data_IF_645311286098
#
_entry.id   IF_645311286098
#
_cell.length_a   1.000
_cell.length_b   1.000
_cell.length_c   1.000
_cell.angle_alpha   90.00
_cell.angle_beta   90.00
_cell.angle_gamma   90.00
#
_symmetry.space_group_name_H-M   'P 1'
#
loop_
_entity.id
_entity.type
_entity.pdbx_description
1 polymer ?
#
# COMPACT_ATOMS: atom_id res chain seq x y z
N UNK A 1 -10.98 -5.57 -11.99
CA UNK A 1 -12.37 -7.34 -12.29
C UNK A 1 -13.25 -6.86 -11.64
N UNK A 2 -14.76 -6.75 -12.53
CA UNK A 2 -15.84 -6.54 -11.39
C UNK A 2 -16.71 -6.80 -12.73
N UNK A 3 -16.93 -8.57 -12.49
CA UNK A 3 -18.10 -9.22 -13.50
C UNK A 3 -19.65 -8.90 -13.48
N UNK A 4 -19.81 -8.39 -11.68
CA UNK A 4 -21.22 -8.25 -11.46
C UNK A 4 -21.23 -6.53 -11.54
N UNK A 5 -20.71 -5.93 -11.99
CA UNK A 5 -21.00 -4.34 -12.10
C UNK A 5 -21.82 -4.43 -13.22
N UNK A 6 -22.59 -3.30 -13.70
CA UNK A 6 -23.57 -2.98 -14.59
C UNK A 6 -22.63 -1.93 -15.12
N UNK A 7 -21.79 -0.73 -14.15
CA UNK A 7 -21.35 0.57 -14.73
C UNK A 7 -20.30 0.31 -13.72
N UNK A 8 -19.00 0.89 -14.09
CA UNK A 8 -17.70 1.18 -13.12
C UNK A 8 -17.62 2.57 -13.84
N UNK A 9 -17.42 4.36 -12.95
CA UNK A 9 -16.48 4.95 -13.52
C UNK A 9 -15.37 5.01 -12.51
N UNK A 10 -14.33 5.93 -13.00
CA UNK A 10 -12.98 6.61 -11.96
C UNK A 10 -13.29 7.67 -12.20
N UNK A 11 -12.84 8.54 -11.06
CA UNK A 11 -13.47 10.20 -10.64
C UNK A 11 -12.01 10.38 -9.30
N UNK A 12 -11.26 11.15 -9.25
CA UNK A 12 -11.00 12.00 -8.35
C UNK A 12 -10.38 13.50 -8.63
N UNK A 13 -8.95 13.69 -8.52
CA UNK A 13 -8.75 15.13 -8.29
C UNK A 13 -8.52 15.34 -9.81
N UNK A 14 -8.26 14.67 -10.42
CA UNK A 14 -8.27 14.86 -12.18
C UNK A 14 -9.23 15.02 -12.93
N UNK A 15 -10.74 15.12 -12.38
CA UNK A 15 -11.99 15.62 -12.74
C UNK A 15 -12.50 16.16 -11.56
N UNK A 16 -12.16 16.60 -10.63
CA UNK A 16 -13.04 17.32 -9.70
C UNK A 16 -14.05 16.57 -9.19
N UNK A 17 -13.45 15.44 -8.92
CA UNK A 17 -14.58 14.49 -8.39
C UNK A 17 -15.72 13.99 -8.32
N UNK A 18 -15.88 14.70 -9.76
CA UNK A 18 -17.25 14.31 -10.97
C UNK A 18 -17.31 12.73 -11.11
N UNK A 19 -18.36 11.98 -10.09
CA UNK A 19 -18.43 10.35 -10.13
C UNK A 19 -19.11 9.94 -11.55
N UNK A 20 -19.64 10.49 -12.56
CA UNK A 20 -20.35 9.75 -13.28
C UNK A 20 -19.78 10.06 -14.96
N UNK A 21 -18.53 11.24 -14.96
CA UNK A 21 -17.96 11.76 -16.01
C UNK A 21 -17.37 10.52 -16.63
N UNK A 22 -16.34 9.92 -16.54
CA UNK A 22 -15.31 9.09 -16.68
C UNK A 22 -16.31 7.62 -16.53
N UNK A 23 -16.93 6.76 -17.36
CA UNK A 23 -17.24 5.88 -17.33
C UNK A 23 -15.90 4.81 -17.93
N UNK A 24 -16.06 3.68 -17.41
CA UNK A 24 -14.88 2.71 -18.01
C UNK A 24 -15.32 1.60 -19.19
N UNK A 25 -15.17 1.05 -19.60
CA UNK A 25 -15.64 0.14 -20.76
C UNK A 25 -15.19 -1.15 -20.29
N UNK A 26 -16.13 -2.14 -20.10
CA UNK A 26 -16.24 -3.50 -19.65
C UNK A 26 -15.91 -4.45 -20.78
N UNK A 27 -14.99 -5.37 -20.64
CA UNK A 27 -14.43 -6.51 -22.00
C UNK A 27 -15.32 -7.70 -21.34
N UNK A 28 -15.26 -8.87 -22.37
CA UNK A 28 -16.07 -10.05 -21.53
C UNK A 28 -15.83 -10.45 -20.85
N UNK A 29 -14.60 -10.57 -20.06
CA UNK A 29 -13.86 -11.22 -18.84
C UNK A 29 -14.14 -10.47 -17.40
N UNK A 30 -15.21 -9.31 -17.75
CA UNK A 30 -15.65 -8.46 -16.86
C UNK A 30 -14.66 -7.56 -15.93
N UNK A 31 -13.54 -7.18 -17.35
CA UNK A 31 -12.21 -6.06 -16.41
C UNK A 31 -12.67 -4.75 -17.41
N UNK A 32 -12.85 -3.94 -16.51
CA UNK A 32 -13.12 -2.19 -16.44
C UNK A 32 -11.48 -1.60 -16.87
N UNK A 33 -11.21 -0.99 -17.74
CA UNK A 33 -10.68 0.08 -18.42
C UNK A 33 -10.83 1.30 -18.63
N UNK A 34 -9.98 2.31 -18.61
CA UNK A 34 -10.74 3.55 -18.92
C UNK A 34 -8.73 4.25 -19.39
N UNK A 35 -8.98 4.42 -21.04
CA UNK A 35 -7.59 5.30 -21.56
C UNK A 35 -7.73 6.46 -21.45
N UNK A 36 -6.68 7.28 -20.76
CA UNK A 36 -6.11 8.37 -20.23
C UNK A 36 -4.85 8.95 -21.24
N UNK A 37 -5.24 9.75 -22.05
CA UNK A 37 -4.50 10.38 -22.73
C UNK A 37 -3.80 11.58 -22.71
N UNK A 38 -2.49 11.28 -22.82
CA UNK A 38 -1.07 11.84 -22.28
C UNK A 38 -1.31 13.41 -22.63
N UNK A 39 -1.94 13.91 -23.48
CA UNK A 39 -2.06 15.21 -24.40
C UNK A 39 -3.39 15.77 -23.39
N UNK A 40 -3.95 15.32 -22.13
CA UNK A 40 -5.27 15.88 -22.16
C UNK A 40 -4.77 15.82 -19.81
N UNK A 41 -4.48 14.74 -19.67
CA UNK A 41 -3.99 14.23 -18.31
C UNK A 41 -3.17 14.25 -18.20
N UNK A 42 -1.72 14.52 -18.45
CA UNK A 42 -0.26 14.80 -17.88
C UNK A 42 -0.30 15.79 -16.94
N UNK A 43 -1.02 16.69 -16.77
CA UNK A 43 -1.25 17.66 -15.72
C UNK A 43 -2.22 17.63 -14.86
N UNK A 44 -3.60 16.78 -14.75
CA UNK A 44 -3.85 16.82 -14.24
C UNK A 44 -4.32 15.42 -12.82
N UNK A 45 -3.56 14.33 -13.54
CA UNK A 45 -3.13 13.17 -13.45
C UNK A 45 -1.81 13.20 -12.76
N UNK A 46 -1.84 13.25 -11.91
CA UNK A 46 0.09 13.82 -11.30
C UNK A 46 0.40 13.01 -10.00
N UNK A 47 1.57 12.15 -9.80
CA UNK A 47 1.54 11.67 -8.38
C UNK A 47 1.22 12.24 -7.32
N UNK A 48 0.33 11.88 -6.65
CA UNK A 48 -0.03 12.42 -5.35
C UNK A 48 -1.65 12.70 -5.53
N UNK A 49 -1.98 12.69 -6.87
CA UNK A 49 -3.91 13.14 -7.14
C UNK A 49 -4.48 11.41 -6.14
N UNK A 50 -5.33 12.05 -5.03
CA UNK A 50 -6.17 10.78 -5.11
C UNK A 50 -7.21 10.35 -6.17
N UNK A 51 -7.79 9.65 -6.15
CA UNK A 51 -8.45 8.96 -6.88
C UNK A 51 -9.51 7.34 -6.20
N UNK A 52 -10.31 7.54 -6.78
CA UNK A 52 -11.63 6.06 -6.56
C UNK A 52 -12.28 6.21 -7.92
N UNK A 53 -13.09 4.29 -7.54
CA UNK A 53 -14.19 3.70 -8.57
C UNK A 53 -15.72 4.07 -7.89
N UNK A 54 -16.18 4.54 -9.04
CA UNK A 54 -17.84 4.57 -8.73
C UNK A 54 -18.58 3.26 -9.23
N UNK A 55 -18.90 2.41 -8.55
CA UNK A 55 -19.21 1.43 -8.88
C UNK A 55 -20.92 1.10 -8.57
N UNK A 56 -21.81 0.40 -9.91
CA UNK A 56 -23.09 0.00 -10.11
C UNK A 56 -23.46 -1.20 -9.79
N UNK A 57 -23.51 -1.90 -8.59
CA UNK A 57 -23.85 -3.07 -8.94
C UNK A 57 -25.68 -3.08 -8.62
N UNK A 58 -25.64 -4.65 -8.30
CA UNK A 58 -27.27 -5.11 -8.41
C UNK A 58 -28.07 -4.11 -7.24
N UNK A 59 -27.77 -3.55 -5.88
CA UNK A 59 -28.30 -3.22 -4.89
C UNK A 59 -28.09 -1.29 -4.49
N UNK A 60 -27.10 -1.19 -5.16
CA UNK A 60 -26.67 0.12 -5.00
C UNK A 60 -25.61 0.50 -6.18
N UNK A 61 -25.26 1.96 -5.92
CA UNK A 61 -23.89 2.82 -6.13
C UNK A 61 -23.09 2.79 -5.23
N UNK A 62 -21.93 2.54 -5.18
CA UNK A 62 -20.76 2.57 -4.05
C UNK A 62 -19.77 3.24 -4.64
N UNK A 63 -19.27 4.13 -3.85
CA UNK A 63 -17.51 4.24 -4.21
C UNK A 63 -16.28 3.21 -3.47
N UNK A 64 -15.55 3.08 -4.63
CA UNK A 64 -14.80 1.93 -3.98
C UNK A 64 -12.94 2.65 -4.20
N UNK A 65 -12.26 1.72 -3.53
CA UNK A 65 -11.01 1.90 -3.15
C UNK A 65 -10.52 0.63 -4.79
N UNK A 66 -9.87 0.95 -5.68
CA UNK A 66 -9.52 -0.13 -6.68
C UNK A 66 -8.32 -1.48 -5.84
N UNK A 67 -8.75 -2.53 -6.15
CA UNK A 67 -8.49 -3.75 -5.73
C UNK A 67 -6.81 -3.37 -6.14
N UNK A 68 -6.43 -2.92 -7.01
CA UNK A 68 -4.72 -3.06 -6.98
C UNK A 68 -4.16 -1.65 -6.88
N UNK A 69 -4.99 -0.45 -5.89
CA UNK A 69 -3.67 0.30 -5.36
C UNK A 69 -3.39 -0.03 -5.09
N UNK A 70 -1.59 0.89 -5.56
CA UNK A 70 -0.43 0.87 -4.88
C UNK A 70 0.21 1.48 -3.49
N UNK A 71 -0.88 2.68 -3.50
CA UNK A 71 -1.08 3.56 -2.40
C UNK A 71 -2.09 4.18 -2.07
N UNK A 72 -2.73 3.86 -0.85
CA UNK A 72 -3.81 4.41 0.04
C UNK A 72 -3.59 5.20 1.17
N UNK A 73 -4.07 6.31 0.90
CA UNK A 73 -3.95 7.30 2.40
C UNK A 73 -5.24 7.70 2.91
N UNK A 74 -4.92 7.86 4.56
CA UNK A 74 -6.12 8.01 5.14
C UNK A 74 -6.28 9.15 5.86
N UNK A 75 -7.69 10.38 5.23
CA UNK A 75 -7.56 11.91 5.18
C UNK A 75 -8.01 12.17 6.65
N UNK A 76 -7.26 13.01 7.24
CA UNK A 76 -7.24 13.21 8.74
C UNK A 76 -8.18 13.52 9.18
N UNK A 77 -9.15 14.14 8.96
CA UNK A 77 -10.58 14.73 9.08
C UNK A 77 -11.21 13.82 9.08
N UNK A 78 -11.58 12.84 8.32
CA UNK A 78 -12.81 12.36 7.56
C UNK A 78 -12.58 11.23 8.20
N UNK A 79 -11.37 10.53 8.50
CA UNK A 79 -10.43 9.19 8.68
C UNK A 79 -11.04 8.29 7.66
N UNK A 80 -11.75 8.65 6.12
CA UNK A 80 -11.75 7.65 5.06
C UNK A 80 -10.36 7.46 4.21
N UNK A 81 -10.34 6.47 4.04
CA UNK A 81 -9.70 5.59 2.89
C UNK A 81 -9.56 6.46 1.65
N UNK A 82 -8.71 6.81 0.50
CA UNK A 82 -9.08 6.79 -0.63
C UNK A 82 -7.51 6.65 -1.75
N UNK A 83 -7.75 5.78 -2.81
CA UNK A 83 -6.23 5.45 -3.60
C UNK A 83 -5.60 6.74 -4.04
N UNK A 84 -4.17 6.99 -4.00
CA UNK A 84 -3.44 8.15 -3.97
C UNK A 84 -2.70 7.50 -5.43
N UNK A 85 -2.78 7.96 -7.01
CA UNK A 85 -2.03 7.74 -7.56
C UNK A 85 -0.30 8.01 -7.46
N UNK A 86 0.62 6.91 -7.54
CA UNK A 86 1.80 6.74 -6.93
C UNK A 86 3.23 6.32 -8.35
N UNK A 87 2.93 7.86 -9.04
CA UNK A 87 4.21 7.62 -10.13
C UNK A 87 4.88 8.81 -9.20
N UNK A 88 5.93 8.09 -8.78
CA UNK A 88 7.25 9.29 -8.81
C UNK A 88 7.94 9.60 -10.04
N UNK A 89 8.44 10.61 -9.92
CA UNK A 89 9.08 11.28 -11.51
C UNK A 89 10.34 10.02 -10.88
N UNK A 90 11.55 9.78 -10.19
CA UNK A 90 12.62 9.23 -10.24
C UNK A 90 11.98 7.77 -9.46
N UNK A 91 11.98 6.62 -9.92
CA UNK A 91 12.34 5.70 -9.33
C UNK A 91 13.24 4.83 -8.74
N UNK A 92 12.29 3.79 -7.04
CA UNK A 92 13.38 3.23 -6.56
C UNK A 92 14.44 2.79 -7.20
N UNK A 93 15.94 3.42 -6.93
CA UNK A 93 17.20 2.76 -7.13
C UNK A 93 17.42 1.70 -6.43
N UNK A 94 17.40 0.29 -7.25
CA UNK A 94 17.49 -1.10 -6.30
C UNK A 94 19.49 -1.50 -6.95
N UNK A 95 19.98 -0.67 -7.47
CA UNK A 95 21.77 -1.08 -8.04
C UNK A 95 22.60 -1.33 -7.08
N UNK A 96 23.20 -2.33 -6.92
CA UNK A 96 24.00 -2.48 -6.25
C UNK A 96 23.55 -3.37 -5.04
N UNK A 97 22.28 -3.58 -4.76
CA UNK A 97 21.39 -4.76 -3.78
C UNK A 97 21.62 -6.07 -4.17
N UNK A 98 22.56 -6.60 -4.29
CA UNK A 98 22.71 -7.76 -4.40
C UNK A 98 22.88 -9.04 -3.27
N UNK A 99 21.81 -8.71 -2.07
CA UNK A 99 21.42 -9.51 -0.71
C UNK A 99 21.03 -10.69 -1.28
N UNK A 100 21.50 -12.29 -1.25
CA UNK A 100 20.99 -13.55 -1.07
C UNK A 100 20.72 -13.71 0.18
N UNK A 101 19.21 -14.18 0.31
CA UNK A 101 19.29 -14.60 2.23
C UNK A 101 19.15 -16.05 2.25
N UNK A 102 19.76 -16.90 1.42
CA UNK A 102 20.16 -17.82 0.93
C UNK A 102 21.44 -18.50 1.86
N UNK A 103 22.21 -17.23 1.87
CA UNK A 103 23.92 -17.49 2.04
C UNK A 103 23.57 -16.93 3.49
N UNK A 104 22.37 -16.67 4.37
CA UNK A 104 22.52 -16.80 5.82
C UNK A 104 22.12 -17.67 6.55
N UNK A 105 21.84 -18.77 6.60
CA UNK A 105 21.97 -20.34 6.53
C UNK A 105 20.68 -20.32 8.02
N UNK A 106 20.86 -20.75 9.34
CA UNK A 106 19.89 -20.85 10.05
C UNK A 106 19.33 -19.14 10.26
N UNK A 107 17.95 -19.23 10.37
CA UNK A 107 16.87 -18.31 10.75
C UNK A 107 17.14 -17.80 12.16
N UNK A 108 17.50 -16.74 12.34
CA UNK A 108 17.43 -16.40 13.45
C UNK A 108 16.48 -14.75 13.52
N UNK A 109 15.42 -14.97 13.37
CA UNK A 109 14.04 -14.38 13.03
C UNK A 109 13.59 -12.81 14.36
N UNK A 110 13.57 -11.58 13.99
CA UNK A 110 13.39 -10.36 14.95
C UNK A 110 11.81 -10.51 14.70
N UNK A 111 11.08 -10.64 14.96
CA UNK A 111 9.54 -10.12 14.42
C UNK A 111 9.00 -8.63 15.18
N UNK A 112 8.74 -8.28 14.44
CA UNK A 112 8.73 -6.37 14.54
C UNK A 112 7.57 -6.03 13.81
N UNK A 113 6.78 -4.94 14.45
CA UNK A 113 6.01 -4.03 14.11
C UNK A 113 6.08 -2.43 13.91
N UNK A 114 6.16 -1.97 12.67
CA UNK A 114 6.79 -0.49 12.50
C UNK A 114 6.10 0.29 13.28
N UNK A 115 4.72 0.41 13.28
CA UNK A 115 4.24 1.46 13.61
C UNK A 115 4.89 1.51 15.57
N UNK A 116 5.13 0.31 16.24
CA UNK A 116 5.11 0.71 17.67
C UNK A 116 6.61 0.21 17.93
N UNK A 117 7.17 0.40 17.40
CA UNK A 117 9.02 0.31 17.58
C UNK A 117 9.69 1.36 18.12
N UNK A 118 8.86 2.95 18.74
CA UNK A 118 9.70 3.81 19.44
C UNK A 118 8.95 3.59 20.69
N UNK A 119 9.83 4.60 21.45
CA UNK A 119 9.21 4.75 22.70
C UNK A 119 8.45 5.91 23.12
N UNK A 120 8.52 6.44 22.70
CA UNK A 120 7.69 7.55 22.28
C UNK A 120 6.30 7.09 22.12
N UNK A 121 5.51 7.96 22.54
CA UNK A 121 3.95 7.97 22.18
C UNK A 121 3.54 8.47 20.67
N UNK A 122 2.90 7.23 19.91
CA UNK A 122 2.25 7.84 18.66
C UNK A 122 2.69 6.52 17.49
N UNK A 123 2.46 6.55 16.65
CA UNK A 123 2.91 5.82 15.11
C UNK A 123 4.61 5.94 14.91
N UNK A 124 4.97 4.84 14.61
CA UNK A 124 6.65 4.92 13.90
C UNK A 124 6.47 4.67 12.87
N UNK A 125 7.62 5.33 11.84
CA UNK A 125 7.60 5.50 10.56
C UNK A 125 8.74 4.58 10.18
N UNK A 126 8.80 4.32 8.79
CA UNK A 126 10.09 3.30 8.41
C UNK A 126 11.04 3.90 8.28
N UNK A 127 11.51 5.56 8.51
CA UNK A 127 12.94 5.57 8.25
C UNK A 127 12.80 5.58 9.43
N UNK A 128 12.40 6.00 10.86
CA UNK A 128 12.78 5.66 12.24
C UNK A 128 13.01 4.20 12.88
N UNK A 129 12.60 3.35 11.73
CA UNK A 129 12.67 1.70 12.18
C UNK A 129 13.93 1.53 11.44
N UNK A 130 14.24 1.92 10.23
CA UNK A 130 15.35 1.78 9.53
C UNK A 130 16.68 2.82 10.01
N UNK A 131 16.97 3.65 10.51
CA UNK A 131 17.54 4.44 11.84
C UNK A 131 17.84 4.10 12.94
N UNK A 132 16.90 3.75 13.63
CA UNK A 132 17.23 3.43 15.36
C UNK A 132 17.21 1.60 15.46
N UNK A 133 16.11 1.09 14.55
CA UNK A 133 15.80 -0.45 15.29
C UNK A 133 16.83 -1.37 14.31
N UNK A 134 16.67 -1.31 12.90
CA UNK A 134 17.27 -2.19 12.03
C UNK A 134 18.81 -2.33 12.67
N UNK A 135 19.80 -2.05 13.28
CA UNK A 135 20.68 -1.46 13.84
C UNK A 135 20.99 -2.30 15.21
N UNK A 136 19.82 -2.17 16.07
CA UNK A 136 19.83 -3.15 17.07
C UNK A 136 19.35 -4.56 16.95
N UNK A 137 18.69 -4.48 16.10
CA UNK A 137 18.51 -6.03 15.57
C UNK A 137 19.82 -6.84 14.99
N UNK A 138 20.73 -6.08 14.38
CA UNK A 138 21.70 -6.62 13.95
C UNK A 138 23.02 -6.88 15.08
N UNK A 139 22.86 -6.18 15.87
CA UNK A 139 23.70 -5.82 17.15
C UNK A 139 23.41 -7.04 18.35
N UNK A 140 22.58 -7.44 18.10
CA UNK A 140 21.94 -7.92 19.01
C UNK A 140 21.80 -9.63 18.54
N UNK A 141 22.62 -10.13 17.06
CA UNK A 141 22.97 -10.98 16.59
C UNK A 141 21.42 -11.86 15.42
N UNK A 142 20.42 -11.41 14.89
CA UNK A 142 19.63 -11.19 14.36
C UNK A 142 20.12 -11.73 12.81
N UNK A 143 19.47 -12.22 12.51
CA UNK A 143 19.94 -12.36 10.63
C UNK A 143 18.82 -12.39 10.01
N UNK A 144 17.20 -11.88 10.16
CA UNK A 144 16.04 -11.71 9.74
C UNK A 144 15.39 -10.88 10.68
N UNK A 145 14.59 -10.23 10.05
CA UNK A 145 13.26 -9.44 10.59
C UNK A 145 11.91 -9.70 9.97
N UNK A 146 10.80 -10.23 10.48
CA UNK A 146 9.97 -10.25 10.12
C UNK A 146 9.10 -9.37 10.06
N UNK A 147 8.70 -8.30 9.42
CA UNK A 147 7.68 -7.36 9.08
C UNK A 147 5.82 -7.50 9.13
N UNK A 148 5.41 -7.01 10.11
CA UNK A 148 4.27 -7.59 10.35
C UNK A 148 3.39 -5.85 10.29
N UNK A 149 2.30 -6.20 9.49
CA UNK A 149 0.97 -5.06 9.34
C UNK A 149 1.87 -4.17 8.00
N UNK A 150 2.47 -4.92 7.12
CA UNK A 150 2.69 -4.39 6.05
C UNK A 150 1.45 -3.98 5.02
N UNK A 151 0.89 -4.58 4.86
CA UNK A 151 -0.55 -4.39 3.71
C UNK A 151 -1.18 -3.54 4.69
N UNK A 152 -1.89 -2.95 3.29
CA UNK A 152 -2.96 -1.52 3.82
C UNK A 152 -4.14 -2.42 4.91
N UNK A 153 -4.27 -1.76 6.07
CA UNK A 153 -5.27 -2.06 6.92
C UNK A 153 -5.88 -1.22 7.90
N UNK A 154 -6.96 -0.57 7.45
CA UNK A 154 -7.58 0.60 8.11
C UNK A 154 -7.94 0.63 9.74
N UNK A 155 -8.20 -0.44 10.31
CA UNK A 155 -8.40 -0.53 11.39
C UNK A 155 -6.91 -1.05 12.35
N UNK A 156 -6.50 -0.22 13.03
CA UNK A 156 -4.96 -0.22 13.25
C UNK A 156 -4.49 -1.19 14.26
N UNK A 157 -5.66 -1.28 15.06
CA UNK A 157 -5.86 -2.85 16.59
C UNK A 157 -5.88 -3.63 16.07
N UNK A 158 -6.46 -3.86 14.31
CA UNK A 158 -6.14 -5.25 14.03
C UNK A 158 -4.50 -6.29 13.91
N UNK A 159 -3.57 -5.32 14.30
CA UNK A 159 -2.35 -5.74 14.09
C UNK A 159 -1.51 -6.01 13.01
N UNK A 160 -2.61 -5.43 11.77
CA UNK A 160 -2.28 -5.85 10.42
C UNK A 160 -3.13 -6.74 9.40
N UNK A 161 -3.71 -7.65 10.09
CA UNK A 161 -4.41 -8.99 10.40
C UNK A 161 -5.67 -8.41 9.19
N UNK A 162 -6.37 -7.36 9.71
CA UNK A 162 -7.92 -6.52 9.00
C UNK A 162 -7.81 -6.13 7.46
N UNK A 163 -6.38 -6.89 6.48
CA UNK A 163 -5.92 -5.96 5.45
C UNK A 163 -6.96 -5.96 4.47
N UNK A 164 -7.05 -4.65 3.92
CA UNK A 164 -7.86 -3.96 2.89
C UNK A 164 -7.41 -3.51 1.55
N UNK A 165 -6.22 -3.33 1.52
CA UNK A 165 -5.81 -3.10 0.21
C UNK A 165 -4.53 -3.83 0.42
N UNK A 166 -4.38 -4.87 -0.87
CA UNK A 166 -3.42 -6.26 -0.77
C UNK A 166 -2.12 -5.38 -1.25
N UNK A 167 -2.14 -4.35 -2.00
CA UNK A 167 -0.90 -3.91 -2.97
C UNK A 167 -0.63 -2.91 -2.43
N UNK A 168 -0.74 -2.28 -1.73
CA UNK A 168 -0.44 -0.90 -0.78
C UNK A 168 0.13 -1.17 0.31
N UNK A 169 1.18 -0.46 0.81
CA UNK A 169 1.94 -0.96 1.84
C UNK A 169 1.08 0.31 2.66
N UNK A 170 1.07 0.24 4.18
CA UNK A 170 0.58 0.64 4.79
C UNK A 170 1.06 2.39 5.14
N UNK A 171 0.11 3.25 4.79
CA UNK A 171 0.37 4.37 4.64
C UNK A 171 0.58 5.85 6.16
N UNK A 172 0.08 4.69 7.10
CA UNK A 172 0.54 4.82 8.30
C UNK A 172 2.32 5.48 8.67
N UNK A 173 2.81 4.48 8.03
CA UNK A 173 4.30 4.12 8.57
C UNK A 173 5.29 5.17 7.02
N UNK A 174 4.43 5.44 6.56
CA UNK A 174 5.38 6.57 5.15
C UNK A 174 5.04 6.10 3.92
N UNK A 175 5.56 6.35 3.35
CA UNK A 175 5.80 5.87 1.52
C UNK A 175 6.23 4.71 1.16
N UNK A 176 5.65 3.91 -0.20
CA UNK A 176 6.47 3.30 -0.72
C UNK A 176 7.41 3.04 -0.54
N UNK A 177 8.19 4.51 -1.09
CA UNK A 177 9.93 4.29 -1.11
C UNK A 177 10.47 4.11 0.25
N UNK A 178 9.89 4.88 1.30
CA UNK A 178 10.94 4.68 2.70
C UNK A 178 10.58 3.15 2.75
N UNK A 179 9.69 2.23 2.47
CA UNK A 179 9.84 0.99 3.14
C UNK A 179 10.88 -0.04 2.16
N UNK A 180 11.01 0.48 0.72
CA UNK A 180 12.20 -0.25 -0.34
C UNK A 180 13.72 0.57 0.39
N UNK A 181 13.51 1.77 1.03
CA UNK A 181 14.52 1.99 1.65
C UNK A 181 15.17 1.43 3.25
N UNK A 182 14.09 1.08 3.59
CA UNK A 182 13.79 -0.01 4.82
C UNK A 182 14.50 -1.20 4.74
N UNK A 183 14.16 -1.69 3.13
CA UNK A 183 14.23 -3.49 2.96
C UNK A 183 15.73 -3.28 2.51
N UNK A 184 16.24 -2.18 1.71
CA UNK A 184 17.34 -2.28 0.96
C UNK A 184 18.23 -1.99 2.58
N UNK A 185 18.48 -0.90 3.81
CA UNK A 185 19.30 -0.93 4.69
C UNK A 185 19.33 -2.29 5.51
N UNK A 186 18.05 -2.71 5.70
CA UNK A 186 17.78 -4.16 6.30
C UNK A 186 19.13 -5.32 5.47
N UNK A 187 19.14 -5.22 4.05
CA UNK A 187 19.98 -6.35 3.58
C UNK A 187 21.02 -5.62 3.03
N UNK A 188 21.72 -4.74 3.48
CA UNK A 188 23.25 -3.62 3.42
C UNK A 188 23.72 -3.87 5.36
N UNK A 189 22.52 -4.34 6.19
CA UNK A 189 23.16 -5.13 7.01
C UNK A 189 23.23 -6.38 7.41
N UNK A 190 23.20 -7.23 6.03
CA UNK A 190 23.00 -8.53 6.18
C UNK A 190 21.45 -9.47 6.94
N UNK A 191 20.40 -8.62 6.85
CA UNK A 191 19.23 -9.04 7.17
C UNK A 191 18.04 -9.34 6.60
N UNK A 192 17.80 -10.81 6.32
CA UNK A 192 16.55 -11.18 5.44
C UNK A 192 15.55 -10.25 6.00
N UNK A 193 14.33 -9.74 5.06
CA UNK A 193 13.15 -9.35 5.09
C UNK A 193 12.05 -10.28 4.83
N UNK A 194 11.29 -10.60 5.96
CA UNK A 194 10.10 -11.13 5.33
C UNK A 194 8.76 -10.50 5.88
N UNK A 195 7.69 -10.62 5.21
CA UNK A 195 6.88 -9.98 5.22
C UNK A 195 5.35 -10.91 5.45
N UNK A 196 5.11 -10.61 6.73
CA UNK A 196 3.56 -11.27 6.71
C UNK A 196 2.80 -11.07 5.35
N UNK A 197 2.25 -12.27 4.94
CA UNK A 197 1.41 -12.32 4.11
C UNK A 197 -0.37 -12.79 4.48
N UNK A 198 -0.78 -11.93 4.76
CA UNK A 198 -2.43 -11.93 5.10
C UNK A 198 -3.22 -12.84 3.86
N UNK A 199 -3.44 -13.80 3.90
CA UNK A 199 -4.64 -13.97 2.52
C UNK A 199 -5.70 -15.15 3.05
N UNK A 200 -5.46 -15.28 4.36
CA UNK A 200 -6.68 -16.12 5.24
C UNK A 200 -7.49 -15.49 4.94
N UNK A 201 -7.89 -14.02 5.19
CA UNK A 201 -8.87 -13.18 5.07
C UNK A 201 -8.94 -12.16 5.00
N UNK A 202 -10.37 -10.94 5.05
CA UNK A 202 -10.15 -9.68 4.52
C UNK A 202 -11.00 -8.94 5.20
N UNK A 203 -10.83 -7.73 5.15
CA UNK A 203 -11.84 -6.98 6.07
C UNK A 203 -13.11 -6.66 5.78
N UNK A 204 -14.25 -6.77 6.39
CA UNK A 204 -15.43 -6.97 6.09
C UNK A 204 -15.88 -5.44 5.90
N UNK A 205 -14.90 -5.03 5.86
CA UNK A 205 -15.37 -2.65 5.43
C UNK A 205 -15.71 -2.52 4.10
N UNK A 206 -16.77 -2.40 4.28
CA UNK A 206 -17.62 -2.14 2.35
C UNK A 206 -16.95 -1.02 1.84
N UNK A 207 -16.48 0.39 2.73
CA UNK A 207 -15.88 1.78 2.38
C UNK A 207 -14.72 1.33 2.06
N UNK A 208 -13.69 0.54 2.96
CA UNK A 208 -12.23 0.78 2.34
C UNK A 208 -11.94 -0.92 2.23
N UNK A 209 -12.58 -1.52 2.12
CA UNK A 209 -12.41 -3.26 1.76
C UNK A 209 -12.39 -3.62 0.30
N UNK A 210 -11.97 -4.76 -0.05
CA UNK A 210 -12.51 -5.17 -1.41
C UNK A 210 -13.93 -6.30 -1.54
#
# INVERSE_FOLDING_TARGET
WLPGAHDVYIFGDFNNWQRTEIRMHRDLAGVWSAFFPAAMYRDRLTHGSLYKIHVHGDNSWMDRIPAYATRVVQDDETKNYTAQFWAPAEPFDWRGDAFDASQGGSLLIYEAHVGMAQEREGVGTYREFTEKILPIIKRDGYNAVQLMAIAEHPYYGSFGYHVSSFFAPSSRFGTPEELKELIRRAHELGLAVIMDLVHAHYVKNLNEGI
#
